data_IF_891763917292
#
_entry.id   IF_891763917292
#
_cell.length_a   1.000
_cell.length_b   1.000
_cell.length_c   1.000
_cell.angle_alpha   90.00
_cell.angle_beta   90.00
_cell.angle_gamma   90.00
#
_symmetry.space_group_name_H-M   'P 1'
#
loop_
_entity.id
_entity.type
_entity.pdbx_description
1 polymer ?
#
# COMPACT_ATOMS: atom_id res chain seq x y z
N UNK A 1 6.31 23.18 -7.66
CA UNK A 1 4.83 22.88 -8.12
C UNK A 1 4.29 21.10 -7.44
N UNK A 2 3.40 20.86 -7.20
CA UNK A 2 3.51 19.23 -7.10
C UNK A 2 2.63 18.85 -7.59
N UNK A 3 2.76 18.06 -9.07
CA UNK A 3 2.76 16.94 -9.81
C UNK A 3 2.66 15.93 -9.97
N UNK A 4 1.76 14.97 -9.64
CA UNK A 4 2.36 14.09 -9.79
C UNK A 4 1.85 13.23 -11.28
N UNK A 5 3.62 12.23 -11.49
CA UNK A 5 4.03 12.48 -12.85
C UNK A 5 4.49 11.06 -12.98
N UNK A 6 3.97 10.01 -13.59
CA UNK A 6 4.74 8.37 -14.14
C UNK A 6 6.05 8.51 -13.37
N UNK A 7 6.50 7.04 -12.67
CA UNK A 7 7.88 7.33 -12.25
C UNK A 7 8.22 7.60 -11.05
N UNK A 8 7.54 8.20 -10.72
CA UNK A 8 7.38 8.91 -9.23
C UNK A 8 7.31 8.08 -8.41
N UNK A 9 8.39 7.64 -7.08
CA UNK A 9 7.98 6.43 -6.19
C UNK A 9 8.16 6.88 -4.79
N UNK A 10 7.94 6.01 -3.91
CA UNK A 10 7.80 6.26 -2.36
C UNK A 10 8.36 4.57 -1.89
N UNK A 11 8.95 5.06 -0.91
CA UNK A 11 9.58 3.95 0.06
C UNK A 11 9.51 3.74 1.46
N UNK A 12 9.04 2.71 2.10
CA UNK A 12 8.35 2.58 3.39
C UNK A 12 9.10 1.46 4.26
N UNK A 13 10.19 1.03 5.20
CA UNK A 13 10.35 0.92 5.87
C UNK A 13 9.74 0.04 6.80
N UNK A 14 9.36 -1.22 7.34
CA UNK A 14 8.41 -1.44 8.33
C UNK A 14 8.46 -2.99 8.67
N UNK A 15 8.59 -2.85 10.31
CA UNK A 15 9.05 -4.43 10.87
C UNK A 15 7.51 -5.40 11.21
N UNK A 16 7.54 -6.55 10.91
CA UNK A 16 6.50 -6.88 11.13
C UNK A 16 5.67 -7.11 12.65
N UNK A 17 4.90 -6.85 12.97
CA UNK A 17 4.92 -6.56 14.57
C UNK A 17 3.16 -7.91 14.86
N UNK A 18 3.15 -8.09 15.73
CA UNK A 18 2.16 -9.44 16.31
C UNK A 18 1.11 -9.59 16.07
N UNK A 19 0.15 -7.81 16.25
CA UNK A 19 -0.80 -7.90 15.65
C UNK A 19 -1.30 -7.68 13.77
N UNK A 20 -0.33 -8.34 13.08
CA UNK A 20 -0.52 -7.93 12.06
C UNK A 20 -0.74 -9.72 11.33
N UNK A 21 -0.15 -10.76 12.26
CA UNK A 21 -0.44 -11.86 12.02
C UNK A 21 -1.82 -12.19 11.80
N UNK A 22 -1.79 -13.49 10.60
CA UNK A 22 -2.53 -13.75 10.14
C UNK A 22 -4.18 -14.61 11.09
N UNK A 23 -3.27 -14.62 12.08
CA UNK A 23 -4.00 -15.79 13.49
C UNK A 23 -4.83 -14.56 14.19
N UNK A 24 -4.00 -13.37 14.51
CA UNK A 24 -4.57 -12.50 15.19
C UNK A 24 -5.44 -11.48 13.98
N UNK A 25 -5.34 -11.49 13.09
CA UNK A 25 -6.60 -10.49 12.27
C UNK A 25 -7.59 -11.65 11.69
N UNK A 26 -7.46 -13.02 11.93
CA UNK A 26 -8.59 -13.64 11.58
C UNK A 26 -8.64 -14.41 10.04
N UNK A 27 -7.67 -13.65 9.58
CA UNK A 27 -7.49 -13.94 7.54
C UNK A 27 -6.80 -15.37 7.67
N UNK A 28 -6.49 -16.19 8.74
CA UNK A 28 -5.56 -17.37 8.63
C UNK A 28 -5.41 -17.96 9.94
N UNK A 29 -4.86 -19.10 10.03
CA UNK A 29 -4.73 -19.68 11.28
C UNK A 29 -3.02 -19.72 12.02
N UNK A 30 -2.15 -18.97 11.10
CA UNK A 30 -0.57 -19.22 11.63
C UNK A 30 0.10 -17.85 11.72
N UNK A 31 0.94 -18.01 12.50
CA UNK A 31 1.55 -16.57 12.93
C UNK A 31 2.47 -15.94 12.20
N UNK A 32 1.98 -15.94 11.23
CA UNK A 32 3.21 -15.17 9.87
C UNK A 32 2.39 -13.86 9.17
N UNK A 33 2.94 -13.35 8.72
CA UNK A 33 2.15 -11.81 8.17
C UNK A 33 1.11 -12.28 7.19
N UNK A 34 0.30 -11.60 7.69
CA UNK A 34 -1.04 -11.50 6.71
C UNK A 34 -1.17 -11.00 5.65
N UNK A 35 -1.90 -11.35 4.78
CA UNK A 35 -2.24 -10.73 3.44
C UNK A 35 -2.85 -9.31 3.28
N UNK A 36 -3.53 -9.03 4.63
CA UNK A 36 -4.11 -7.95 4.31
C UNK A 36 -3.76 -7.16 4.95
N UNK A 37 -2.91 -7.11 6.30
CA UNK A 37 -1.58 -6.30 6.64
C UNK A 37 -0.57 -5.69 5.47
N UNK A 38 -0.20 -6.82 4.74
CA UNK A 38 0.26 -6.76 3.37
C UNK A 38 0.60 -5.03 2.52
N UNK A 39 -1.21 -5.91 1.91
CA UNK A 39 -1.72 -4.73 1.58
C UNK A 39 -2.12 -3.29 2.09
N UNK A 40 -2.18 -3.66 3.25
CA UNK A 40 -2.47 -2.02 4.44
C UNK A 40 -1.04 -1.19 3.74
N UNK A 41 0.25 -2.27 4.23
CA UNK A 41 1.13 -1.60 4.05
C UNK A 41 1.58 -0.65 2.60
N UNK A 42 1.09 -1.39 1.78
CA UNK A 42 0.94 -1.40 0.17
C UNK A 42 0.31 0.28 -0.21
N UNK A 43 -0.84 -0.13 0.86
CA UNK A 43 -1.58 1.07 0.67
C UNK A 43 -1.60 2.52 1.44
N UNK A 44 -0.71 2.33 2.26
CA UNK A 44 -0.03 3.58 3.05
C UNK A 44 1.07 3.78 1.84
N UNK A 45 2.20 3.27 1.70
CA UNK A 45 2.98 3.53 0.80
C UNK A 45 2.82 4.40 -0.44
N UNK A 46 1.57 3.48 -1.24
CA UNK A 46 0.84 4.80 -2.48
C UNK A 46 0.00 5.90 -1.73
N UNK A 47 -0.24 5.91 -0.59
CA UNK A 47 -0.88 7.07 0.15
C UNK A 47 -0.09 7.81 0.34
N UNK A 48 1.20 7.88 0.51
CA UNK A 48 2.26 8.43 1.32
C UNK A 48 2.75 9.40 0.07
N UNK A 49 3.02 8.66 -0.77
CA UNK A 49 3.17 9.08 -2.28
C UNK A 49 2.84 10.35 -2.79
N UNK A 50 1.54 9.77 -2.87
CA UNK A 50 0.30 11.03 -3.39
C UNK A 50 0.39 12.93 -2.03
N UNK A 51 0.49 11.80 -0.96
CA UNK A 51 0.33 13.46 0.07
C UNK A 51 0.88 13.60 -0.32
N UNK A 52 2.84 13.49 0.04
CA UNK A 52 3.75 14.64 -0.32
C UNK A 52 3.72 14.82 -1.37
N UNK A 53 2.95 14.71 -2.33
CA UNK A 53 2.41 16.04 -3.58
C UNK A 53 1.62 16.38 -3.28
N UNK A 54 0.77 16.44 -2.07
CA UNK A 54 -0.26 17.20 -1.77
C UNK A 54 -1.52 16.95 -1.97
N UNK A 55 -1.66 15.94 -2.52
CA UNK A 55 -2.83 14.78 -2.60
C UNK A 55 -3.70 14.26 -1.41
N UNK A 56 -4.99 14.30 -1.56
CA UNK A 56 -5.33 13.73 -0.30
C UNK A 56 -6.18 12.36 -1.24
N UNK A 57 -5.91 11.05 -1.37
CA UNK A 57 -6.56 10.04 -1.81
C UNK A 57 -7.31 8.73 -0.68
N UNK A 58 -8.19 8.16 -1.67
CA UNK A 58 -8.90 7.23 -0.97
C UNK A 58 -8.39 5.78 -2.05
N UNK A 59 -8.54 4.53 -1.80
CA UNK A 59 -7.93 3.41 -2.72
C UNK A 59 -9.21 3.00 -3.05
N UNK A 60 -9.31 2.24 -4.37
CA UNK A 60 -10.51 1.76 -4.54
C UNK A 60 -10.19 0.61 -5.44
N UNK A 61 -8.97 0.13 -5.75
CA UNK A 61 -8.78 -1.02 -5.99
C UNK A 61 -7.33 -1.60 -5.92
N UNK A 62 -7.20 -3.35 -5.52
CA UNK A 62 -5.85 -3.65 -5.35
C UNK A 62 -6.17 -4.93 -6.16
N UNK A 63 -5.28 -5.43 -7.02
CA UNK A 63 -4.60 -6.79 -7.34
C UNK A 63 -3.40 -6.86 -7.11
N UNK A 64 -2.85 -7.68 -6.43
CA UNK A 64 -1.88 -8.21 -5.59
C UNK A 64 -1.71 -9.75 -5.26
N UNK A 65 -0.24 -9.92 -5.17
CA UNK A 65 -0.15 -11.34 -5.23
C UNK A 65 1.20 -11.06 -3.47
N UNK A 66 0.40 -12.25 -2.77
CA UNK A 66 1.42 -12.54 -1.31
C UNK A 66 2.52 -13.61 -1.73
N UNK A 67 3.77 -13.39 -2.41
CA UNK A 67 4.13 -14.80 -2.61
C UNK A 67 5.25 -15.66 -1.87
N UNK A 68 5.57 -14.86 -0.97
CA UNK A 68 6.26 -15.53 0.58
C UNK A 68 5.51 -15.12 2.00
N UNK A 69 5.56 -16.12 2.49
CA UNK A 69 5.34 -16.09 3.57
C UNK A 69 6.58 -15.35 4.88
N UNK A 70 6.17 -14.53 5.81
CA UNK A 70 7.59 -13.79 6.56
C UNK A 70 6.66 -14.30 8.49
N UNK A 71 7.82 -14.12 9.63
CA UNK A 71 7.74 -14.00 10.64
C UNK A 71 7.27 -12.50 11.28
N UNK A 72 6.77 -12.69 12.44
CA UNK A 72 7.09 -11.28 12.96
C UNK A 72 8.48 -11.00 13.40
N UNK A 73 8.66 -9.74 13.40
CA UNK A 73 10.36 -8.96 13.56
C UNK A 73 10.95 -9.04 12.42
N UNK A 74 10.37 -9.31 10.93
CA UNK A 74 11.05 -9.25 9.60
C UNK A 74 10.73 -7.90 9.37
N UNK A 75 11.74 -7.49 8.93
CA UNK A 75 12.42 -6.29 8.35
C UNK A 75 11.79 -6.31 6.72
N UNK A 76 10.76 -5.14 6.65
CA UNK A 76 10.22 -5.39 5.02
C UNK A 76 10.46 -3.80 4.65
N UNK A 77 10.71 -3.68 3.53
CA UNK A 77 10.94 -2.88 2.62
C UNK A 77 9.90 -2.52 1.61
N UNK A 78 8.40 -1.31 1.32
CA UNK A 78 7.19 -1.37 0.78
C UNK A 78 8.08 -0.47 -0.56
N UNK A 79 7.34 -0.42 -1.54
CA UNK A 79 7.76 0.83 -2.83
C UNK A 79 6.81 0.38 -3.64
N UNK A 80 6.38 1.55 -3.33
CA UNK A 80 5.34 2.27 -5.00
C UNK A 80 5.88 3.35 -5.72
N UNK A 81 5.21 2.83 -6.92
CA UNK A 81 5.85 3.29 -8.02
C UNK A 81 4.91 3.90 -8.89
N UNK A 82 4.61 5.07 -9.29
CA UNK A 82 3.28 5.59 -9.72
C UNK A 82 3.43 5.58 -11.48
N UNK A 83 2.75 4.45 -11.74
CA UNK A 83 2.40 4.54 -13.35
C UNK A 83 1.80 4.69 -14.27
N UNK A 84 0.74 5.31 -13.63
CA UNK A 84 -0.16 6.11 -14.29
C UNK A 84 -1.34 7.65 -13.79
N UNK A 85 -1.22 8.50 -14.24
CA UNK A 85 -2.21 9.47 -13.70
C UNK A 85 -3.33 9.77 -15.15
N UNK A 86 -4.33 9.54 -14.38
CA UNK A 86 -5.45 10.17 -15.85
C UNK A 86 -6.68 10.97 -14.89
N UNK A 87 -6.47 12.33 -14.90
CA UNK A 87 -6.79 13.12 -14.04
C UNK A 87 -6.96 13.04 -12.33
N UNK A 88 -7.95 12.25 -11.31
CA UNK A 88 -7.53 12.25 -10.30
C UNK A 88 -7.43 10.76 -9.83
N UNK A 89 -6.95 10.01 -11.03
CA UNK A 89 -6.84 8.47 -10.91
C UNK A 89 -5.50 8.11 -11.22
N UNK A 90 -4.87 7.71 -9.89
CA UNK A 90 -3.60 7.35 -10.15
C UNK A 90 -3.30 6.08 -9.86
N UNK A 91 -2.51 5.27 -10.99
CA UNK A 91 -2.24 4.05 -10.43
C UNK A 91 -0.87 3.53 -10.57
N UNK A 92 -0.58 2.40 -9.33
CA UNK A 92 0.73 2.50 -9.31
C UNK A 92 0.98 1.23 -9.14
N UNK A 93 2.28 0.62 -9.14
CA UNK A 93 2.47 -0.95 -9.15
C UNK A 93 3.22 -0.47 -7.59
N UNK A 94 2.96 -2.06 -6.69
CA UNK A 94 3.48 -2.06 -5.63
C UNK A 94 4.25 -3.69 -5.41
N UNK A 95 5.15 -2.87 -4.25
CA UNK A 95 6.10 -4.14 -4.24
C UNK A 95 6.46 -4.48 -2.51
N UNK A 96 6.82 -5.51 -1.34
CA UNK A 96 6.90 -5.72 -0.17
C UNK A 96 8.33 -6.66 -0.55
N UNK A 97 9.30 -6.44 0.27
CA UNK A 97 10.31 -7.12 -0.19
C UNK A 97 11.28 -7.30 1.52
N UNK A 98 11.36 -8.30 1.69
CA UNK A 98 12.55 -8.37 3.06
C UNK A 98 14.00 -8.82 2.38
N UNK A 99 14.99 -9.06 3.45
CA UNK A 99 16.01 -9.43 3.26
C UNK A 99 16.64 -10.35 1.51
N UNK A 100 15.90 -11.33 1.89
CA UNK A 100 15.71 -12.47 0.96
C UNK A 100 15.08 -12.22 -0.59
N UNK A 101 13.86 -11.23 -0.59
CA UNK A 101 13.69 -10.87 -2.03
C UNK A 101 11.78 -10.65 -1.68
N UNK A 102 11.36 -10.74 -2.71
CA UNK A 102 10.20 -10.28 -2.89
C UNK A 102 9.22 -11.22 -2.01
N UNK A 103 8.29 -10.53 -1.15
CA UNK A 103 7.50 -10.71 -0.34
C UNK A 103 6.33 -11.00 -0.97
N UNK A 104 5.82 -9.84 -1.92
CA UNK A 104 4.63 -9.85 -2.62
C UNK A 104 4.55 -8.68 -3.58
N UNK A 105 3.80 -8.31 -4.54
CA UNK A 105 3.65 -7.40 -5.58
C UNK A 105 2.18 -7.51 -6.06
N UNK A 106 2.44 -6.26 -6.67
CA UNK A 106 0.85 -6.16 -7.58
C UNK A 106 0.36 -4.69 -8.23
N UNK A 107 -0.59 -4.38 -8.24
CA UNK A 107 -1.15 -3.03 -8.79
C UNK A 107 -2.10 -2.65 -8.03
N UNK A 108 -2.20 -1.05 -7.49
CA UNK A 108 -3.27 -0.41 -6.46
C UNK A 108 -3.78 0.92 -7.09
N UNK A 109 -5.04 1.02 -6.89
CA UNK A 109 -5.29 2.34 -7.59
C UNK A 109 -5.82 3.25 -6.82
N UNK A 110 -5.80 4.68 -6.88
CA UNK A 110 -6.50 5.19 -6.00
C UNK A 110 -6.76 6.91 -6.49
N UNK A 111 -7.80 7.21 -5.96
CA UNK A 111 -8.56 8.53 -6.62
C UNK A 111 -8.04 9.95 -5.49
N UNK A 112 -7.72 11.10 -6.02
CA UNK A 112 -7.41 12.10 -5.68
C UNK A 112 -9.05 12.97 -5.09
N UNK A 113 -9.42 13.23 -3.97
CA UNK A 113 -10.47 13.84 -3.54
C UNK A 113 -10.49 15.15 -2.61
N UNK A 114 -11.14 15.61 -2.49
CA UNK A 114 -11.30 16.59 -1.43
C UNK A 114 -11.67 16.30 0.20
N UNK A 115 -10.83 16.55 0.65
CA UNK A 115 -12.27 15.39 2.04
C UNK A 115 -13.23 15.96 2.38
N UNK A 116 -13.14 17.29 3.09
CA UNK A 116 -14.12 17.61 3.15
C UNK A 116 -15.57 17.20 2.59
N UNK A 117 -15.55 17.85 0.89
CA UNK A 117 -16.71 17.36 0.29
C UNK A 117 -16.71 15.83 -0.17
N UNK A 118 -16.04 14.84 0.35
CA UNK A 118 -15.97 13.66 -0.35
C UNK A 118 -16.84 13.04 1.19
N UNK A 119 -16.11 13.61 2.39
CA UNK A 119 -17.13 12.77 3.68
C UNK A 119 -18.52 13.81 3.83
N UNK A 120 -18.52 14.35 3.31
CA UNK A 120 -19.72 15.50 2.88
C UNK A 120 -21.02 14.71 2.45
N UNK A 121 -20.52 13.64 1.86
CA UNK A 121 -21.35 13.15 0.74
C UNK A 121 -21.95 11.77 1.06
N UNK A 122 -21.23 11.50 2.57
CA UNK A 122 -21.18 9.90 3.13
C UNK A 122 -22.44 10.01 4.09
N UNK A 123 -23.56 8.94 3.68
CA UNK A 123 -24.79 9.26 5.27
C UNK A 123 -24.04 8.49 6.58
#
# INVERSE_FOLDING_TARGET
>A
DRIMKAGDSYTLKHTVAENETAEVLGSGGLPVYSTPSMICLMELTSYRLAEEQGFQTVGTKVNISHLRACKVGTELTATAELTEVDGRRFEYKVKVEDSEGLIGEGTHQRFAIDPERFMAKLK
#
